data_IF_670586049345
#
_entry.id   IF_670586049345
#
_cell.length_a   1.000
_cell.length_b   1.000
_cell.length_c   1.000
_cell.angle_alpha   90.00
_cell.angle_beta   90.00
_cell.angle_gamma   90.00
#
_symmetry.space_group_name_H-M   'P 1'
#
loop_
_entity.id
_entity.type
_entity.pdbx_description
1 polymer ?
#
# COMPACT_ATOMS: atom_id res chain seq x y z
N UNK A 1 -0.95 -30.72 4.87
CA UNK A 1 -0.15 -31.41 6.18
C UNK A 1 -1.06 -32.76 6.10
N UNK A 2 0.32 -33.68 5.57
CA UNK A 2 0.61 -35.17 6.12
C UNK A 2 1.37 -35.26 7.16
N UNK A 3 0.96 -36.29 7.81
CA UNK A 3 1.87 -36.38 9.14
C UNK A 3 3.09 -37.88 8.77
N UNK A 4 4.07 -37.86 8.68
CA UNK A 4 5.54 -38.29 7.96
C UNK A 4 6.32 -39.69 9.37
N UNK A 5 6.02 -40.69 9.00
CA UNK A 5 5.70 -41.75 10.42
C UNK A 5 7.24 -41.31 10.21
N UNK A 6 8.08 -41.09 11.38
CA UNK A 6 9.22 -41.31 12.42
C UNK A 6 9.40 -43.08 12.38
N UNK A 7 10.43 -43.34 11.46
CA UNK A 7 10.65 -44.98 12.07
C UNK A 7 11.70 -44.79 13.23
N UNK A 8 12.01 -45.39 14.15
CA UNK A 8 13.05 -45.36 15.04
C UNK A 8 13.90 -46.65 14.48
N UNK A 9 15.15 -46.17 14.28
CA UNK A 9 16.26 -47.39 14.00
C UNK A 9 17.07 -46.97 15.41
N UNK A 10 16.77 -47.88 16.27
CA UNK A 10 17.78 -48.39 17.31
C UNK A 10 18.71 -49.00 16.62
N UNK A 11 19.75 -48.73 16.16
CA UNK A 11 21.01 -49.26 15.90
C UNK A 11 22.42 -49.51 17.38
N UNK A 12 21.94 -50.95 17.42
CA UNK A 12 23.08 -51.52 18.76
C UNK A 12 24.47 -51.32 18.39
N UNK A 13 25.43 -50.56 19.65
CA UNK A 13 26.51 -49.73 19.38
C UNK A 13 26.80 -51.29 20.64
N UNK A 14 27.53 -51.99 19.71
CA UNK A 14 28.87 -53.15 20.45
C UNK A 14 29.75 -52.42 19.95
N UNK A 15 30.74 -51.48 21.13
CA UNK A 15 32.02 -51.31 21.00
C UNK A 15 32.85 -52.24 20.97
N UNK A 16 33.65 -52.85 20.25
CA UNK A 16 34.68 -53.38 20.75
C UNK A 16 35.45 -52.58 21.36
N UNK A 17 36.46 -52.95 22.41
CA UNK A 17 37.21 -52.57 22.93
C UNK A 17 38.74 -52.23 22.78
N UNK A 18 38.62 -51.01 22.28
CA UNK A 18 39.44 -50.18 21.68
C UNK A 18 40.90 -50.31 22.86
N UNK A 19 41.27 -51.18 22.74
CA UNK A 19 42.97 -50.86 23.89
C UNK A 19 43.69 -49.70 23.33
N UNK A 20 43.80 -48.66 24.13
CA UNK A 20 44.48 -47.74 23.28
C UNK A 20 45.79 -48.28 23.59
N UNK A 21 46.42 -48.19 22.69
CA UNK A 21 47.76 -48.44 22.30
C UNK A 21 48.16 -46.92 21.82
N UNK A 22 49.02 -46.35 22.79
CA UNK A 22 49.37 -45.18 22.37
C UNK A 22 50.49 -45.43 21.06
N UNK A 23 50.56 -43.95 20.33
CA UNK A 23 51.59 -43.45 19.49
C UNK A 23 52.90 -44.53 19.76
N UNK A 24 53.30 -44.00 20.91
CA UNK A 24 54.70 -44.19 21.46
C UNK A 24 54.88 -45.89 22.04
N UNK A 25 53.62 -46.36 22.11
CA UNK A 25 53.93 -48.55 22.29
C UNK A 25 53.86 -48.77 21.82
N UNK A 26 53.09 -48.22 19.97
CA UNK A 26 53.51 -48.55 19.06
C UNK A 26 54.70 -48.80 18.29
N UNK A 27 55.64 -47.99 18.60
CA UNK A 27 57.27 -47.66 18.37
C UNK A 27 57.78 -48.62 19.28
N UNK A 28 57.79 -49.08 20.57
CA UNK A 28 58.25 -49.77 21.98
C UNK A 28 57.88 -50.93 21.19
N UNK A 29 57.21 -51.70 20.84
CA UNK A 29 57.08 -52.54 20.10
C UNK A 29 58.13 -53.28 19.04
N UNK A 30 58.77 -52.62 18.46
CA UNK A 30 59.59 -52.90 17.69
C UNK A 30 61.60 -52.95 18.28
N UNK A 31 61.61 -52.31 19.34
CA UNK A 31 62.58 -52.39 20.37
C UNK A 31 62.98 -54.04 20.82
N UNK A 32 64.28 -54.20 20.86
CA UNK A 32 64.29 -55.74 21.72
C UNK A 32 64.02 -55.45 23.27
N UNK A 33 63.13 -56.50 23.91
CA UNK A 33 62.52 -56.31 25.07
C UNK A 33 63.73 -56.64 25.90
N UNK A 34 64.98 -57.03 25.67
CA UNK A 34 66.20 -56.98 26.63
C UNK A 34 67.38 -56.29 26.17
N UNK A 35 67.14 -55.90 27.30
CA UNK A 35 68.90 -54.27 27.15
C UNK A 35 69.91 -55.13 27.69
N UNK A 36 70.04 -56.19 27.80
CA UNK A 36 71.16 -56.99 28.56
C UNK A 36 71.38 -58.73 27.94
N UNK A 37 72.69 -59.16 27.46
CA UNK A 37 73.44 -60.20 26.79
C UNK A 37 73.13 -61.06 28.03
N UNK A 38 72.06 -62.19 27.74
CA UNK A 38 72.58 -63.40 29.12
C UNK A 38 72.76 -64.48 28.90
N UNK A 39 73.21 -65.04 27.16
CA UNK A 39 74.10 -66.33 27.05
C UNK A 39 75.40 -65.71 26.51
N UNK A 40 76.02 -67.20 27.32
CA UNK A 40 77.84 -66.73 27.30
C UNK A 40 78.32 -66.53 25.76
N UNK A 41 77.45 -67.58 24.83
CA UNK A 41 77.93 -67.11 23.30
C UNK A 41 77.93 -66.12 23.30
N UNK A 42 76.12 -65.10 23.47
CA UNK A 42 76.02 -64.10 23.09
C UNK A 42 77.08 -62.54 23.65
N UNK A 43 77.56 -63.04 24.84
CA UNK A 43 78.59 -61.87 25.18
C UNK A 43 79.78 -62.31 24.42
N UNK A 44 80.27 -63.49 24.51
CA UNK A 44 81.17 -63.70 23.32
C UNK A 44 81.56 -63.01 22.27
N UNK A 45 80.42 -63.71 21.55
CA UNK A 45 80.28 -62.76 20.28
C UNK A 45 80.21 -61.29 20.26
N UNK A 46 79.88 -60.42 21.00
CA UNK A 46 79.90 -58.81 21.35
C UNK A 46 81.29 -58.87 21.52
N UNK A 47 82.25 -59.26 22.54
CA UNK A 47 83.58 -59.14 22.77
C UNK A 47 84.35 -59.37 22.01
N UNK A 48 84.42 -60.08 21.08
CA UNK A 48 84.87 -60.55 19.62
C UNK A 48 84.80 -59.36 19.29
N UNK A 49 83.74 -58.82 18.75
CA UNK A 49 83.82 -57.73 18.26
C UNK A 49 84.17 -56.49 18.55
N UNK A 50 84.29 -56.49 20.23
CA UNK A 50 84.83 -55.00 20.68
C UNK A 50 86.31 -55.41 21.03
N UNK A 51 87.09 -56.41 21.30
CA UNK A 51 88.36 -57.03 20.78
C UNK A 51 88.77 -56.58 19.46
N UNK A 52 87.90 -56.93 18.34
CA UNK A 52 87.94 -56.45 17.02
C UNK A 52 88.31 -55.42 16.92
N UNK A 53 87.30 -54.41 17.17
CA UNK A 53 87.29 -52.76 17.05
C UNK A 53 88.54 -52.67 17.91
N UNK A 54 88.81 -52.75 18.45
CA UNK A 54 89.81 -52.50 19.67
C UNK A 54 90.95 -52.77 18.68
N UNK A 55 91.22 -53.65 18.30
CA UNK A 55 92.49 -54.18 17.47
C UNK A 55 92.74 -53.23 16.85
N UNK A 56 91.72 -53.00 15.67
CA UNK A 56 91.62 -52.30 14.29
C UNK A 56 92.21 -50.74 14.76
N UNK A 57 91.24 -50.40 15.74
CA UNK A 57 91.97 -48.71 16.12
C UNK A 57 92.91 -48.77 16.65
N UNK A 58 93.80 -49.92 16.99
CA UNK A 58 95.30 -49.88 17.57
C UNK A 58 96.27 -50.06 16.53
N UNK A 59 95.46 -50.94 15.41
CA UNK A 59 96.61 -50.67 14.40
C UNK A 59 96.28 -49.51 13.24
N UNK A 60 95.00 -48.76 13.08
CA UNK A 60 95.33 -48.05 12.65
C UNK A 60 95.90 -46.61 12.83
N UNK A 61 96.04 -46.42 14.24
CA UNK A 61 96.89 -45.81 15.44
C UNK A 61 98.54 -45.81 15.14
N UNK A 62 98.85 -47.29 14.65
CA UNK A 62 100.01 -47.45 14.54
C UNK A 62 101.49 -46.64 13.65
N UNK A 63 100.55 -46.42 12.56
CA UNK A 63 101.55 -45.38 12.22
C UNK A 63 102.26 -44.15 12.22
N UNK A 64 100.68 -43.61 12.92
CA UNK A 64 100.70 -41.91 13.87
C UNK A 64 101.66 -42.20 14.97
N UNK A 65 101.90 -43.35 15.41
CA UNK A 65 102.67 -43.79 16.85
C UNK A 65 104.12 -43.62 16.48
N UNK A 66 104.56 -44.51 15.24
CA UNK A 66 105.50 -44.96 15.02
C UNK A 66 106.27 -43.45 14.08
N UNK A 67 105.49 -42.57 13.65
CA UNK A 67 105.94 -41.49 13.06
C UNK A 67 106.05 -40.31 14.06
N UNK A 68 105.71 -40.64 15.72
CA UNK A 68 106.40 -39.54 16.84
C UNK A 68 106.02 -40.31 17.80
N UNK A 69 106.96 -40.78 18.41
CA UNK A 69 107.48 -41.84 19.40
C UNK A 69 106.46 -40.94 20.52
N UNK A 70 106.91 -40.06 20.68
CA UNK A 70 106.94 -38.63 22.12
C UNK A 70 105.61 -38.86 22.10
N UNK A 71 104.43 -38.99 21.51
CA UNK A 71 102.82 -38.86 22.11
C UNK A 71 102.78 -40.05 23.06
N UNK A 72 103.50 -41.03 23.15
CA UNK A 72 103.44 -42.02 23.91
C UNK A 72 104.02 -42.12 25.01
N UNK A 73 104.76 -40.79 25.86
CA UNK A 73 105.55 -40.69 27.08
C UNK A 73 104.97 -40.48 28.23
N UNK A 74 103.73 -40.60 28.18
CA UNK A 74 103.19 -40.51 29.37
C UNK A 74 102.31 -41.74 29.38
N UNK A 75 103.26 -42.57 30.30
CA UNK A 75 102.13 -44.36 30.92
C UNK A 75 103.01 -45.21 30.25
N UNK A 76 103.89 -45.65 29.03
CA UNK A 76 104.54 -46.46 28.69
C UNK A 76 105.68 -47.50 29.72
N UNK A 77 105.67 -48.64 29.94
CA UNK A 77 106.86 -48.92 29.96
C UNK A 77 107.67 -48.92 29.15
N UNK A 78 109.28 -48.42 29.87
CA UNK A 78 110.30 -47.63 29.17
C UNK A 78 110.61 -48.90 28.26
N UNK A 79 110.89 -50.50 28.10
CA UNK A 79 111.15 -50.79 26.94
C UNK A 79 109.75 -50.97 25.85
N UNK A 80 108.90 -50.22 25.79
CA UNK A 80 107.90 -50.31 24.29
C UNK A 80 107.86 -49.27 23.39
N UNK A 81 108.54 -47.78 24.50
CA UNK A 81 108.78 -46.98 23.59
C UNK A 81 110.21 -47.19 22.68
N UNK A 82 111.16 -48.16 23.91
CA UNK A 82 112.61 -47.94 22.68
C UNK A 82 112.36 -49.09 21.83
N UNK A 83 111.22 -49.99 22.24
CA UNK A 83 111.53 -51.03 20.69
C UNK A 83 110.47 -50.49 19.13
N UNK A 84 109.61 -49.13 20.10
CA UNK A 84 109.09 -48.35 18.59
C UNK A 84 109.72 -47.99 18.05
N UNK A 85 111.21 -47.20 18.82
CA UNK A 85 112.26 -46.01 18.26
C UNK A 85 113.33 -46.75 17.74
N UNK A 86 113.10 -48.02 18.32
CA UNK A 86 113.77 -49.14 17.40
C UNK A 86 113.55 -49.20 15.85
N UNK A 87 112.49 -50.16 15.83
CA UNK A 87 111.71 -49.80 14.69
C UNK A 87 112.00 -48.60 13.69
N UNK A 88 111.09 -47.67 14.37
CA UNK A 88 111.55 -46.16 13.48
C UNK A 88 112.72 -46.05 13.22
N UNK A 89 113.68 -46.43 13.87
CA UNK A 89 115.42 -46.60 13.24
C UNK A 89 115.37 -47.30 12.00
N UNK A 90 114.87 -49.14 12.25
CA UNK A 90 115.32 -50.08 11.64
C UNK A 90 114.45 -49.34 9.87
N UNK A 91 113.17 -48.65 10.35
CA UNK A 91 112.53 -48.52 8.92
C UNK A 91 112.91 -47.59 8.27
N UNK A 92 113.76 -46.31 8.60
CA UNK A 92 114.44 -45.12 8.16
C UNK A 92 115.36 -46.07 7.51
N UNK A 93 116.06 -46.95 8.41
CA UNK A 93 117.34 -47.35 7.35
C UNK A 93 116.70 -48.20 6.29
N UNK A 94 115.83 -48.77 6.09
CA UNK A 94 115.28 -49.35 5.24
C UNK A 94 114.76 -48.79 4.02
N UNK A 95 113.94 -47.65 4.47
CA UNK A 95 113.57 -46.70 3.56
C UNK A 95 114.79 -45.89 2.75
N UNK A 96 115.55 -45.21 3.35
CA UNK A 96 116.79 -45.08 2.97
C UNK A 96 117.92 -45.83 2.36
N UNK A 97 118.12 -47.55 2.26
CA UNK A 97 118.47 -48.58 1.49
C UNK A 97 118.07 -48.92 0.49
N UNK A 98 116.02 -48.90 0.44
CA UNK A 98 115.56 -48.74 -0.38
C UNK A 98 115.83 -47.80 -1.41
N UNK A 99 115.64 -46.96 -0.97
CA UNK A 99 116.00 -45.58 -2.03
C UNK A 99 117.15 -45.75 -3.01
N UNK A 100 118.57 -46.18 -2.03
CA UNK A 100 119.67 -46.50 -2.83
C UNK A 100 119.33 -47.96 -3.86
N UNK A 101 118.65 -49.20 -3.64
CA UNK A 101 118.71 -49.58 -4.19
C UNK A 101 117.97 -49.40 -6.02
N UNK A 102 116.90 -48.72 -5.34
CA UNK A 102 115.80 -48.05 -6.22
C UNK A 102 116.65 -46.98 -7.46
N UNK A 103 117.77 -46.56 -6.95
CA UNK A 103 118.37 -45.34 -7.74
C UNK A 103 119.73 -46.41 -8.11
N UNK A 104 120.07 -47.30 -8.45
CA UNK A 104 121.20 -47.61 -8.81
C UNK A 104 120.47 -48.66 -10.20
N UNK A 105 120.46 -48.51 -11.47
CA UNK A 105 119.69 -49.12 -12.39
C UNK A 105 120.47 -50.22 -13.23
N UNK A 106 122.30 -50.76 -12.96
CA UNK A 106 122.61 -51.23 -13.31
C UNK A 106 123.57 -52.62 -13.14
N UNK A 107 123.60 -52.59 -11.25
CA UNK A 107 123.58 -53.55 -10.33
C UNK A 107 122.71 -54.40 -10.32
N UNK A 108 122.04 -55.33 -9.99
CA UNK A 108 121.14 -56.24 -9.52
C UNK A 108 121.48 -56.13 -7.89
N UNK A 109 120.87 -55.35 -7.23
CA UNK A 109 121.03 -55.47 -5.71
C UNK A 109 120.94 -57.39 -5.42
N UNK A 110 121.81 -57.33 -4.77
CA UNK A 110 121.34 -59.36 -4.21
C UNK A 110 120.23 -59.18 -3.63
N UNK A 111 119.88 -60.45 -4.33
CA UNK A 111 117.84 -60.58 -3.96
C UNK A 111 118.04 -60.80 -2.12
N UNK A 112 119.48 -61.37 -1.93
CA UNK A 112 119.51 -61.83 -0.23
C UNK A 112 119.67 -60.24 0.57
N UNK A 113 120.28 -59.55 0.50
CA UNK A 113 120.46 -58.25 1.04
C UNK A 113 119.04 -57.78 1.33
N UNK A 114 118.39 -57.59 -0.12
CA UNK A 114 116.56 -56.58 0.34
C UNK A 114 115.45 -57.65 0.96
N UNK A 115 115.89 -59.15 1.20
CA UNK A 115 115.68 -60.08 1.22
C UNK A 115 115.45 -60.44 3.26
N UNK A 116 117.11 -60.30 3.59
CA UNK A 116 117.68 -59.64 4.87
C UNK A 116 117.13 -58.74 5.52
N UNK A 117 117.15 -57.67 4.82
CA UNK A 117 116.83 -56.16 5.29
C UNK A 117 115.39 -56.14 5.60
N UNK A 118 114.50 -56.59 4.77
CA UNK A 118 112.57 -56.88 4.92
C UNK A 118 112.87 -57.55 6.20
N UNK A 119 113.32 -58.72 5.76
CA UNK A 119 113.75 -59.79 7.41
C UNK A 119 113.63 -59.09 8.38
N UNK A 120 114.52 -58.00 8.81
CA UNK A 120 114.63 -56.74 9.64
C UNK A 120 114.03 -56.16 10.56
N UNK A 121 113.14 -55.60 9.33
CA UNK A 121 111.87 -54.78 9.60
C UNK A 121 110.66 -55.88 10.00
N UNK A 122 110.58 -56.70 9.59
CA UNK A 122 109.34 -58.00 9.44
C UNK A 122 109.67 -57.89 11.44
N UNK A 123 110.63 -58.38 11.89
CA UNK A 123 111.09 -58.86 13.12
C UNK A 123 111.09 -57.59 13.73
N UNK A 124 111.43 -57.01 13.90
CA UNK A 124 111.20 -55.70 14.44
C UNK A 124 109.73 -55.35 14.75
N UNK A 125 108.71 -55.24 13.38
CA UNK A 125 107.56 -55.30 13.58
C UNK A 125 106.94 -56.58 14.72
N UNK A 126 106.98 -57.77 14.21
CA UNK A 126 106.61 -58.52 15.11
C UNK A 126 107.03 -57.94 17.05
N UNK A 127 108.01 -58.33 17.21
CA UNK A 127 108.92 -57.68 18.74
C UNK A 127 107.99 -56.59 19.08
N UNK A 128 107.77 -55.13 18.11
CA UNK A 128 107.03 -54.36 18.31
C UNK A 128 105.53 -54.68 18.98
N UNK A 129 105.02 -55.65 18.24
CA UNK A 129 103.48 -56.44 17.98
C UNK A 129 103.55 -57.27 19.65
N UNK A 130 104.59 -58.29 19.74
CA UNK A 130 104.80 -58.99 21.26
C UNK A 130 104.73 -58.08 22.60
N UNK A 131 105.88 -56.91 22.31
CA UNK A 131 105.66 -56.01 23.27
C UNK A 131 104.68 -55.26 23.39
N UNK A 132 103.89 -54.53 22.35
CA UNK A 132 102.60 -54.08 22.76
C UNK A 132 101.44 -55.20 23.20
N UNK A 133 101.49 -56.47 22.83
CA UNK A 133 100.67 -57.58 23.46
C UNK A 133 100.84 -57.87 24.87
N UNK A 134 102.19 -57.68 25.14
CA UNK A 134 102.36 -58.18 26.66
C UNK A 134 102.36 -57.04 27.42
N UNK A 135 101.97 -55.74 27.29
CA UNK A 135 101.93 -54.13 27.60
C UNK A 135 100.54 -54.44 28.50
N UNK A 136 99.71 -54.19 29.08
CA UNK A 136 98.79 -54.61 29.59
C UNK A 136 98.39 -53.39 29.40
N UNK A 137 98.81 -52.30 29.88
CA UNK A 137 98.53 -50.68 29.36
C UNK A 137 98.27 -50.42 27.80
N UNK A 138 99.00 -51.39 27.15
CA UNK A 138 99.23 -50.19 25.79
C UNK A 138 98.05 -50.18 25.39
N UNK A 139 96.66 -50.45 25.00
CA UNK A 139 95.14 -50.51 24.55
C UNK A 139 94.65 -49.39 25.14
N UNK A 140 94.85 -48.84 26.51
CA UNK A 140 94.45 -47.54 26.95
C UNK A 140 95.19 -46.50 26.58
N UNK A 141 96.59 -46.40 26.37
CA UNK A 141 97.79 -45.48 26.12
C UNK A 141 97.25 -45.70 24.63
N UNK A 142 97.14 -46.11 23.49
CA UNK A 142 96.19 -46.08 22.11
C UNK A 142 95.46 -45.38 22.20
N UNK A 143 94.38 -45.55 23.04
CA UNK A 143 92.60 -45.22 23.10
C UNK A 143 93.11 -43.92 22.79
N UNK A 144 93.79 -43.43 23.90
CA UNK A 144 94.28 -41.94 24.39
C UNK A 144 94.83 -40.85 23.17
N UNK A 145 95.63 -41.84 22.72
CA UNK A 145 96.61 -41.01 21.63
C UNK A 145 95.60 -40.81 20.31
N UNK A 146 94.59 -41.94 20.50
CA UNK A 146 93.60 -41.99 18.86
C UNK A 146 92.41 -40.51 19.21
N UNK A 147 92.02 -40.76 20.50
CA UNK A 147 91.18 -39.31 20.59
C UNK A 147 91.77 -37.97 20.54
N UNK A 148 93.06 -37.74 20.25
CA UNK A 148 94.00 -36.88 20.33
C UNK A 148 94.28 -36.48 18.46
N UNK A 149 94.67 -37.75 17.42
CA UNK A 149 95.15 -37.65 16.52
C UNK A 149 94.17 -38.49 15.63
N UNK A 150 92.44 -39.05 15.45
CA UNK A 150 91.71 -39.03 14.84
C UNK A 150 91.31 -38.41 14.06
N UNK A 151 92.37 -37.43 13.02
CA UNK A 151 91.47 -36.75 12.06
C UNK A 151 92.46 -36.67 10.50
N UNK A 152 93.36 -37.63 10.57
CA UNK A 152 94.93 -37.53 9.62
C UNK A 152 94.38 -38.61 8.40
N UNK A 153 93.59 -39.46 8.54
CA UNK A 153 93.59 -40.76 7.63
C UNK A 153 92.07 -41.27 7.38
N UNK A 154 91.48 -41.06 6.25
CA UNK A 154 90.01 -41.25 6.18
C UNK A 154 89.81 -42.82 5.87
N UNK A 155 90.18 -43.91 5.41
CA UNK A 155 90.68 -45.14 5.23
C UNK A 155 90.02 -46.22 6.12
N UNK A 156 91.44 -45.87 7.20
CA UNK A 156 91.17 -47.01 8.56
C UNK A 156 89.55 -46.62 9.60
N UNK A 157 89.80 -45.00 9.73
CA UNK A 157 88.35 -44.44 10.12
C UNK A 157 87.05 -45.02 9.67
N UNK A 158 86.50 -44.71 8.48
CA UNK A 158 85.52 -45.79 7.65
C UNK A 158 85.42 -46.94 8.26
N UNK A 159 86.32 -47.71 8.21
CA UNK A 159 86.57 -49.27 8.91
C UNK A 159 85.90 -49.45 10.34
N UNK A 160 86.53 -48.30 11.33
CA UNK A 160 85.86 -48.44 12.67
C UNK A 160 84.65 -48.12 12.76
N UNK A 161 84.43 -46.96 12.45
CA UNK A 161 83.15 -46.37 12.36
C UNK A 161 82.28 -47.73 11.63
N UNK A 162 81.79 -48.73 10.50
CA UNK A 162 81.43 -49.23 10.01
C UNK A 162 81.28 -51.04 11.19
N UNK A 163 82.38 -51.10 11.72
CA UNK A 163 82.58 -52.17 13.11
C UNK A 163 82.13 -51.85 13.72
N UNK A 164 81.32 -50.35 14.53
CA UNK A 164 81.01 -49.62 15.60
C UNK A 164 79.37 -50.04 15.20
N UNK A 165 79.30 -49.58 13.77
CA UNK A 165 77.36 -49.42 13.37
C UNK A 165 77.16 -51.07 13.15
N UNK A 166 77.83 -51.90 12.93
CA UNK A 166 77.84 -53.84 12.87
C UNK A 166 77.92 -53.91 14.10
N UNK A 167 78.49 -53.51 15.43
CA UNK A 167 78.25 -53.93 16.57
C UNK A 167 76.85 -53.05 17.18
N UNK A 168 76.30 -52.51 16.62
CA UNK A 168 74.87 -51.58 17.05
C UNK A 168 73.89 -52.83 16.45
N UNK A 169 73.95 -53.16 15.34
CA UNK A 169 73.18 -54.04 14.49
C UNK A 169 72.92 -55.69 15.39
N UNK A 170 74.23 -55.82 15.11
CA UNK A 170 74.61 -57.40 16.16
C UNK A 170 73.81 -57.38 17.25
N UNK A 171 74.06 -56.16 18.30
CA UNK A 171 73.59 -56.34 19.58
C UNK A 171 71.90 -56.30 19.74
N UNK A 172 71.52 -55.65 18.33
CA UNK A 172 70.01 -55.17 18.74
C UNK A 172 69.68 -56.95 17.98
N UNK A 173 70.13 -57.14 17.20
CA UNK A 173 69.92 -58.77 16.59
C UNK A 173 70.26 -59.54 17.43
N UNK A 174 71.40 -59.77 18.43
CA UNK A 174 71.30 -60.59 19.83
C UNK A 174 70.43 -60.26 20.77
N UNK A 175 70.04 -59.54 20.78
CA UNK A 175 68.89 -59.38 22.07
C UNK A 175 67.89 -59.04 21.36
N UNK A 176 67.67 -59.55 20.48
CA UNK A 176 66.11 -59.76 19.65
C UNK A 176 65.72 -61.56 20.00
N UNK A 177 64.73 -61.90 20.25
CA UNK A 177 64.47 -62.95 20.33
C UNK A 177 63.58 -63.80 19.22
N UNK A 178 64.32 -65.18 18.87
CA UNK A 178 62.99 -65.32 17.26
C UNK A 178 61.72 -65.25 17.47
N UNK A 179 61.27 -65.37 18.74
CA UNK A 179 59.74 -64.82 19.11
C UNK A 179 59.48 -63.95 18.63
N UNK A 180 59.98 -62.64 18.97
CA UNK A 180 59.97 -61.38 19.17
C UNK A 180 60.45 -60.72 17.53
N UNK A 181 61.27 -61.54 16.83
CA UNK A 181 61.90 -61.35 15.41
C UNK A 181 60.42 -61.58 14.64
N UNK A 182 59.70 -62.66 14.95
CA UNK A 182 58.36 -63.15 13.73
C UNK A 182 56.95 -62.17 14.33
N UNK A 183 57.01 -61.69 15.91
CA UNK A 183 55.63 -60.96 16.36
C UNK A 183 56.11 -59.45 15.30
N UNK A 184 57.52 -58.80 14.98
CA UNK A 184 57.60 -57.51 14.93
C UNK A 184 57.51 -58.08 12.86
N UNK A 185 57.60 -59.33 12.57
CA UNK A 185 57.04 -59.40 11.18
C UNK A 185 55.70 -59.41 10.84
N UNK A 186 54.78 -60.11 11.77
CA UNK A 186 53.32 -60.19 11.78
C UNK A 186 52.90 -59.51 12.06
N UNK A 187 53.34 -58.61 12.81
CA UNK A 187 52.53 -56.43 13.06
C UNK A 187 53.17 -56.07 11.80
N UNK A 188 54.14 -55.80 11.69
CA UNK A 188 54.56 -54.90 10.28
C UNK A 188 53.98 -55.46 9.02
N UNK A 189 53.27 -56.68 8.75
CA UNK A 189 52.45 -57.05 7.99
C UNK A 189 51.33 -56.64 8.00
N UNK A 190 50.46 -56.64 9.11
CA UNK A 190 49.31 -56.20 9.79
C UNK A 190 49.27 -55.05 9.56
N UNK A 191 50.12 -53.92 10.14
CA UNK A 191 50.26 -52.47 9.77
C UNK A 191 49.68 -52.15 7.92
N UNK A 192 50.86 -52.97 7.70
CA UNK A 192 50.68 -52.80 6.12
C UNK A 192 49.36 -53.14 5.57
N UNK A 193 48.72 -54.12 5.75
CA UNK A 193 47.73 -54.35 5.36
C UNK A 193 46.18 -53.54 6.03
N UNK A 194 46.48 -53.32 7.18
CA UNK A 194 45.93 -51.74 7.79
C UNK A 194 45.59 -50.85 6.55
N UNK A 195 47.06 -50.48 6.78
CA UNK A 195 47.36 -49.09 5.74
C UNK A 195 46.46 -49.36 4.54
N UNK A 196 47.13 -50.47 3.61
CA UNK A 196 45.93 -50.41 2.22
C UNK A 196 44.55 -50.36 2.62
N UNK A 197 43.96 -51.30 3.43
CA UNK A 197 42.32 -51.29 3.44
C UNK A 197 42.04 -49.89 4.10
N UNK A 198 42.95 -49.29 4.50
CA UNK A 198 42.33 -47.51 5.08
C UNK A 198 42.95 -46.63 3.88
N UNK A 199 43.65 -47.20 3.00
CA UNK A 199 43.76 -45.93 1.78
C UNK A 199 42.79 -46.62 1.00
N UNK A 200 42.30 -47.67 0.52
CA UNK A 200 41.26 -48.34 -0.28
C UNK A 200 40.11 -47.66 0.38
N UNK A 201 39.52 -47.43 1.43
CA UNK A 201 38.11 -46.85 2.58
C UNK A 201 38.15 -45.63 1.92
N UNK A 202 39.52 -44.96 2.57
CA UNK A 202 39.59 -43.61 1.94
C UNK A 202 39.21 -43.18 0.90
N UNK A 203 40.03 -44.31 -0.65
CA UNK A 203 39.20 -43.81 -2.16
C UNK A 203 38.03 -43.99 -1.83
N UNK A 204 37.09 -44.49 -1.44
CA UNK A 204 35.73 -44.93 -1.41
C UNK A 204 35.14 -44.14 -1.06
N UNK A 205 35.60 -43.50 -0.07
CA UNK A 205 34.36 -42.11 0.62
C UNK A 205 34.93 -40.98 0.33
N UNK A 206 35.95 -40.51 -0.53
CA UNK A 206 36.37 -39.36 -1.88
C UNK A 206 35.68 -39.69 -3.33
N UNK A 207 35.78 -41.06 -3.43
CA UNK A 207 34.42 -41.47 -4.64
C UNK A 207 33.00 -40.72 -4.22
N UNK A 208 32.34 -41.66 -2.53
CA UNK A 208 31.02 -41.23 -2.41
C UNK A 208 30.68 -39.58 -2.42
N UNK A 209 31.37 -38.98 -1.70
CA UNK A 209 31.54 -37.24 -1.68
C UNK A 209 31.54 -36.72 -3.03
N UNK A 210 32.34 -37.21 -4.04
CA UNK A 210 32.21 -36.37 -5.04
C UNK A 210 31.07 -36.73 -5.92
N UNK A 211 30.34 -37.80 -5.90
CA UNK A 211 29.00 -38.59 -6.46
C UNK A 211 28.11 -37.79 -5.68
N UNK A 212 28.05 -37.38 -4.38
CA UNK A 212 27.08 -36.92 -3.71
C UNK A 212 26.88 -35.27 -4.35
N UNK A 213 28.30 -34.66 -3.97
CA UNK A 213 28.53 -33.16 -4.87
C UNK A 213 27.63 -32.98 -6.23
N UNK A 214 28.11 -33.86 -6.76
CA UNK A 214 27.56 -34.10 -8.43
C UNK A 214 26.07 -34.13 -8.26
N UNK A 215 25.15 -35.30 -7.37
CA UNK A 215 23.85 -35.09 -8.01
C UNK A 215 23.40 -33.91 -7.19
N UNK A 216 24.02 -32.96 -6.13
CA UNK A 216 23.84 -32.00 -5.28
C UNK A 216 24.11 -30.65 -5.84
N UNK A 217 24.79 -30.88 -7.23
CA UNK A 217 25.17 -29.85 -8.32
C UNK A 217 23.58 -29.88 -9.55
N UNK A 218 23.91 -31.01 -9.97
CA UNK A 218 22.83 -31.18 -10.57
C UNK A 218 21.19 -31.18 -10.24
N UNK A 219 21.00 -31.12 -8.86
CA UNK A 219 19.61 -30.94 -8.75
C UNK A 219 19.62 -29.25 -8.28
N UNK A 220 20.20 -28.69 -8.01
CA UNK A 220 20.65 -27.37 -8.07
C UNK A 220 20.54 -27.01 -9.26
N UNK A 221 21.32 -27.17 -10.37
CA UNK A 221 20.95 -26.85 -11.48
C UNK A 221 19.64 -26.66 -12.10
N UNK A 222 18.94 -27.98 -11.48
CA UNK A 222 17.13 -28.02 -12.41
C UNK A 222 16.65 -27.15 -11.77
N UNK A 223 16.55 -27.06 -10.04
CA UNK A 223 15.70 -26.06 -9.25
C UNK A 223 16.02 -24.63 -10.15
N UNK A 224 17.17 -24.30 -9.91
CA UNK A 224 17.60 -23.00 -10.88
C UNK A 224 16.80 -22.93 -12.05
N UNK A 225 17.10 -23.73 -12.98
CA UNK A 225 16.43 -23.63 -14.61
C UNK A 225 14.67 -23.31 -14.40
N UNK A 226 14.19 -24.16 -13.01
CA UNK A 226 12.80 -24.00 -12.74
C UNK A 226 12.38 -22.14 -12.28
N UNK A 227 13.51 -22.33 -11.16
CA UNK A 227 13.44 -20.59 -10.86
C UNK A 227 13.24 -19.65 -12.02
N UNK A 228 14.05 -19.49 -12.88
CA UNK A 228 14.42 -18.94 -14.22
C UNK A 228 13.42 -19.20 -15.00
N UNK A 229 12.73 -20.30 -15.11
CA UNK A 229 11.17 -20.26 -16.12
C UNK A 229 9.99 -19.79 -15.31
N UNK A 230 10.19 -19.73 -14.22
CA UNK A 230 8.82 -19.55 -13.40
C UNK A 230 9.22 -17.40 -13.16
N UNK A 231 10.23 -16.91 -12.53
CA UNK A 231 10.57 -15.30 -12.71
C UNK A 231 10.14 -14.68 -14.52
N UNK A 232 10.13 -15.81 -15.24
CA UNK A 232 9.88 -15.02 -16.51
C UNK A 232 8.72 -15.25 -17.15
N UNK A 233 7.53 -16.43 -16.42
CA UNK A 233 6.23 -16.64 -16.42
C UNK A 233 5.97 -15.40 -15.41
N UNK A 234 6.29 -15.45 -14.66
CA UNK A 234 5.70 -14.03 -13.56
C UNK A 234 5.96 -13.18 -14.20
N UNK A 235 7.04 -12.33 -14.37
CA UNK A 235 7.15 -11.01 -15.34
C UNK A 235 6.30 -11.05 -16.57
N UNK A 236 6.17 -11.51 -17.61
CA UNK A 236 5.00 -12.10 -18.63
C UNK A 236 3.61 -11.84 -17.97
N UNK A 237 3.34 -12.27 -16.98
CA UNK A 237 1.98 -12.17 -16.10
C UNK A 237 1.53 -10.85 -15.66
N UNK A 238 2.72 -10.33 -14.81
CA UNK A 238 2.35 -8.91 -14.45
C UNK A 238 2.18 -8.05 -15.40
N UNK A 239 3.24 -7.89 -16.60
CA UNK A 239 3.13 -7.01 -17.93
C UNK A 239 2.11 -6.83 -18.52
N UNK A 240 1.37 -8.25 -18.86
CA UNK A 240 -0.13 -8.39 -19.34
C UNK A 240 -1.10 -7.98 -18.45
N UNK A 241 -0.74 -8.07 -17.30
CA UNK A 241 -2.11 -7.63 -16.29
C UNK A 241 -2.12 -6.24 -16.22
N UNK A 242 -0.63 -5.67 -16.12
CA UNK A 242 -0.57 -4.28 -16.26
C UNK A 242 -0.95 -3.34 -17.73
N UNK A 243 -0.62 -4.23 -18.59
CA UNK A 243 -1.29 -3.45 -20.17
C UNK A 243 -2.76 -3.76 -20.13
N UNK A 244 -3.49 -4.66 -19.35
CA UNK A 244 -4.75 -4.98 -19.38
C UNK A 244 -5.69 -4.19 -18.65
N UNK A 245 -5.35 -3.00 -17.01
CA UNK A 245 -6.00 -2.62 -16.39
C UNK A 245 -5.67 -1.38 -17.13
N UNK A 246 -4.35 -0.98 -17.67
CA UNK A 246 -4.07 -0.01 -18.63
C UNK A 246 -5.58 0.37 -20.11
N UNK A 247 -5.47 -0.40 -20.40
CA UNK A 247 -6.32 -0.56 -21.36
C UNK A 247 -7.82 -0.57 -20.84
N UNK A 248 -8.03 -1.13 -19.79
CA UNK A 248 -9.73 -1.30 -19.43
C UNK A 248 -9.41 0.14 -18.84
N UNK A 249 -8.49 0.93 -18.18
CA UNK A 249 -8.84 2.14 -17.44
C UNK A 249 -9.20 3.27 -18.40
N UNK A 250 -8.56 3.24 -19.61
CA UNK A 250 -8.32 4.00 -20.77
C UNK A 250 -9.37 4.15 -21.38
N UNK A 251 -10.35 3.07 -21.84
CA UNK A 251 -11.26 2.50 -22.09
C UNK A 251 -12.78 3.45 -21.17
N UNK A 252 -12.73 3.14 -19.94
CA UNK A 252 -13.59 3.81 -18.64
C UNK A 252 -13.41 5.21 -18.83
N UNK A 253 -12.18 5.95 -18.78
CA UNK A 253 -11.66 7.64 -19.60
C UNK A 253 -12.60 7.41 -20.29
N UNK A 254 -12.61 7.40 -21.29
CA UNK A 254 -12.90 7.62 -22.57
C UNK A 254 -14.64 7.44 -22.66
N UNK A 255 -15.19 6.09 -22.00
CA UNK A 255 -16.97 6.30 -21.81
C UNK A 255 -17.18 7.55 -20.67
N UNK A 256 -16.67 7.61 -19.84
CA UNK A 256 -16.80 8.34 -19.07
C UNK A 256 -16.72 10.23 -19.15
N UNK A 257 -15.93 10.20 -20.45
CA UNK A 257 -15.80 11.70 -21.06
C UNK A 257 -16.85 11.39 -22.00
N UNK A 258 -17.60 10.44 -22.59
CA UNK A 258 -18.49 10.38 -23.79
C UNK A 258 -19.70 11.01 -22.92
N UNK A 259 -20.02 10.05 -21.90
CA UNK A 259 -20.90 10.14 -21.22
C UNK A 259 -21.44 11.26 -20.43
N UNK A 260 -19.80 12.35 -19.74
CA UNK A 260 -19.86 13.40 -19.44
C UNK A 260 -20.51 14.47 -20.32
N UNK A 261 -20.06 14.58 -21.45
CA UNK A 261 -20.41 15.43 -22.58
C UNK A 261 -22.36 14.98 -22.87
N UNK A 262 -22.28 14.05 -22.65
CA UNK A 262 -23.85 13.66 -23.13
C UNK A 262 -25.01 14.46 -22.00
N UNK A 263 -24.24 13.91 -21.03
CA UNK A 263 -24.99 14.43 -19.59
C UNK A 263 -25.09 16.17 -19.82
N UNK A 264 -23.73 16.94 -19.94
CA UNK A 264 -23.48 18.36 -19.92
C UNK A 264 -24.51 18.40 -21.31
N UNK A 265 -24.72 17.97 -22.21
CA UNK A 265 -25.57 19.00 -23.50
C UNK A 265 -26.65 18.28 -22.66
N UNK A 266 -27.38 17.44 -21.85
CA UNK A 266 -28.69 17.25 -21.36
C UNK A 266 -28.89 18.63 -20.36
N UNK A 267 -28.59 19.07 -19.99
CA UNK A 267 -28.70 19.49 -18.64
C UNK A 267 -28.62 21.13 -19.22
N UNK A 268 -28.15 21.04 -19.84
CA UNK A 268 -28.15 22.59 -21.12
C UNK A 268 -29.19 22.80 -21.50
N UNK A 269 -29.87 21.87 -22.10
CA UNK A 269 -31.27 21.89 -23.43
C UNK A 269 -32.04 21.93 -21.89
N UNK A 270 -32.47 21.22 -20.54
CA UNK A 270 -33.52 21.12 -19.91
C UNK A 270 -33.73 22.63 -19.33
N UNK A 271 -32.17 23.22 -18.68
CA UNK A 271 -31.62 24.76 -18.09
C UNK A 271 -32.51 25.60 -19.30
N UNK A 272 -31.63 25.63 -20.86
CA UNK A 272 -32.17 26.39 -21.71
C UNK A 272 -34.20 25.96 -22.08
N UNK A 273 -35.23 24.60 -22.03
CA UNK A 273 -36.02 25.00 -21.56
C UNK A 273 -36.93 25.26 -20.16
N UNK A 274 -36.20 24.95 -19.07
CA UNK A 274 -36.68 25.86 -17.90
C UNK A 274 -36.97 27.09 -17.78
N UNK A 275 -35.33 27.98 -18.40
CA UNK A 275 -36.25 29.59 -18.90
C UNK A 275 -36.35 30.08 -19.71
N UNK A 276 -37.10 29.36 -20.64
CA UNK A 276 -38.24 29.55 -22.17
C UNK A 276 -39.31 29.41 -21.04
N UNK A 277 -39.88 28.53 -20.39
CA UNK A 277 -40.89 28.57 -19.17
C UNK A 277 -41.14 29.17 -18.47
N UNK A 278 -39.99 29.84 -17.74
CA UNK A 278 -40.24 30.78 -16.83
C UNK A 278 -40.20 32.16 -17.11
N UNK A 279 -39.81 32.25 -18.93
CA UNK A 279 -40.25 33.20 -19.64
C UNK A 279 -41.36 33.47 -19.65
N UNK A 280 -42.01 32.11 -20.12
CA UNK A 280 -43.66 32.25 -20.60
C UNK A 280 -44.35 32.18 -19.64
N UNK A 281 -44.36 31.88 -18.11
CA UNK A 281 -45.24 31.99 -17.13
C UNK A 281 -44.98 33.74 -16.97
N UNK A 282 -43.60 34.09 -16.85
CA UNK A 282 -43.94 35.49 -16.74
C UNK A 282 -44.40 36.39 -17.19
N UNK A 283 -44.62 36.04 -18.77
CA UNK A 283 -45.31 36.89 -19.80
C UNK A 283 -47.09 36.59 -19.36
N UNK A 284 -47.16 35.30 -19.50
CA UNK A 284 -48.80 34.87 -18.95
C UNK A 284 -49.26 36.02 -17.48
N UNK A 285 -48.11 35.84 -16.71
CA UNK A 285 -48.79 36.53 -15.90
C UNK A 285 -48.98 37.61 -15.52
N UNK A 286 -48.02 38.58 -16.48
CA UNK A 286 -48.14 39.90 -16.64
C UNK A 286 -49.69 39.92 -17.44
N UNK A 287 -50.00 39.48 -18.61
CA UNK A 287 -50.74 39.76 -19.87
C UNK A 287 -52.47 39.54 -18.84
N UNK A 288 -52.18 38.45 -17.79
CA UNK A 288 -53.55 37.71 -17.22
C UNK A 288 -53.14 39.61 -15.75
N UNK A 289 -52.66 40.04 -15.54
CA UNK A 289 -52.71 40.95 -14.78
C UNK A 289 -53.33 42.28 -15.13
N UNK A 290 -53.07 42.73 -16.48
CA UNK A 290 -53.42 43.62 -17.16
C UNK A 290 -54.78 43.16 -17.75
N UNK A 291 -55.08 42.31 -18.26
CA UNK A 291 -56.56 42.39 -18.26
C UNK A 291 -57.22 42.29 -16.97
N UNK A 292 -56.71 41.58 -15.67
CA UNK A 292 -57.55 41.75 -14.25
C UNK A 292 -57.81 43.07 -14.38
N UNK A 293 -56.97 44.03 -14.30
CA UNK A 293 -56.91 45.27 -14.11
C UNK A 293 -58.20 46.29 -14.64
N UNK A 294 -57.46 46.02 -16.24
CA UNK A 294 -58.65 46.17 -17.32
C UNK A 294 -60.27 45.97 -16.97
N UNK A 295 -60.85 44.68 -16.54
CA UNK A 295 -61.77 44.40 -16.08
C UNK A 295 -62.06 45.12 -14.49
N UNK A 296 -61.25 45.11 -13.28
CA UNK A 296 -61.19 45.83 -12.49
C UNK A 296 -61.73 47.93 -12.82
N UNK A 297 -60.70 48.15 -13.50
CA UNK A 297 -61.10 49.75 -14.52
C UNK A 297 -62.60 49.71 -14.64
N UNK A 298 -63.09 48.77 -16.05
CA UNK A 298 -64.42 48.80 -16.12
C UNK A 298 -65.19 48.49 -15.11
N UNK A 299 -65.33 47.48 -13.78
CA UNK A 299 -66.28 47.36 -12.89
C UNK A 299 -66.36 48.88 -12.43
N UNK A 300 -65.72 49.21 -12.22
CA UNK A 300 -65.39 50.25 -10.94
C UNK A 300 -66.18 51.79 -12.29
N UNK A 301 -65.67 51.61 -13.60
CA UNK A 301 -66.86 52.66 -14.24
C UNK A 301 -68.20 52.63 -14.35
N UNK A 302 -68.41 51.31 -14.50
CA UNK A 302 -69.96 50.67 -14.38
C UNK A 302 -70.69 50.88 -13.45
N UNK A 303 -69.78 50.54 -11.84
CA UNK A 303 -70.80 50.25 -10.45
C UNK A 303 -70.64 52.33 -10.11
N UNK A 304 -69.50 53.22 -10.53
CA UNK A 304 -70.12 54.76 -10.63
C UNK A 304 -71.39 55.20 -11.55
N UNK A 305 -71.13 54.68 -12.78
CA UNK A 305 -72.70 54.71 -13.37
C UNK A 305 -74.05 54.58 -12.74
N UNK A 306 -74.19 53.33 -12.26
CA UNK A 306 -75.13 53.08 -11.21
C UNK A 306 -75.53 53.85 -10.27
N UNK A 307 -74.06 54.15 -9.44
CA UNK A 307 -74.69 54.76 -8.30
C UNK A 307 -74.94 56.52 -8.65
N UNK A 308 -74.51 56.75 -9.84
CA UNK A 308 -75.54 58.00 -10.37
C UNK A 308 -76.48 58.16 -11.14
N UNK A 309 -77.21 56.84 -11.27
CA UNK A 309 -78.44 56.83 -11.75
C UNK A 309 -79.13 56.78 -10.44
N UNK A 310 -78.76 55.83 -9.13
CA UNK A 310 -79.26 55.82 -7.79
C UNK A 310 -79.59 56.98 -7.50
N UNK A 311 -78.69 58.02 -7.54
CA UNK A 311 -78.45 59.65 -7.25
C UNK A 311 -79.45 60.16 -7.53
N UNK A 312 -79.64 60.13 -9.38
CA UNK A 312 -80.76 60.84 -10.20
C UNK A 312 -82.15 60.62 -9.41
N UNK A 313 -82.26 59.15 -9.43
CA UNK A 313 -83.73 58.52 -9.06
C UNK A 313 -84.24 58.97 -7.49
N UNK A 314 -82.91 59.07 -6.79
CA UNK A 314 -83.68 59.45 -5.48
C UNK A 314 -83.90 60.84 -5.61
N UNK A 315 -82.70 61.56 -5.86
CA UNK A 315 -83.47 63.17 -6.40
C UNK A 315 -84.95 63.07 -7.13
N UNK A 316 -85.10 62.71 -7.97
CA UNK A 316 -86.55 63.15 -8.50
C UNK A 316 -87.38 62.71 -7.99
N UNK A 317 -86.94 61.60 -7.02
CA UNK A 317 -88.26 61.18 -6.38
C UNK A 317 -88.38 61.87 -5.62
N UNK A 318 -87.12 62.21 -5.00
CA UNK A 318 -87.69 63.41 -3.59
C UNK A 318 -88.67 64.64 -4.04
N UNK A 319 -88.53 65.26 -5.34
CA UNK A 319 -88.43 66.12 -6.02
C UNK A 319 -90.65 65.75 -6.30
N UNK A 320 -89.98 64.68 -6.72
CA UNK A 320 -92.09 64.25 -6.89
C UNK A 320 -92.37 64.00 -5.42
N UNK A 321 -91.97 64.03 -4.60
CA UNK A 321 -92.73 63.75 -3.26
C UNK A 321 -92.87 64.65 -2.90
N UNK A 322 -92.29 65.91 -3.06
CA UNK A 322 -92.41 67.46 -2.12
C UNK A 322 -93.46 67.71 -3.09
N UNK A 323 -93.61 67.75 -4.49
CA UNK A 323 -94.33 68.43 -5.10
C UNK A 323 -95.94 67.68 -4.99
N UNK A 324 -96.26 66.23 -4.37
CA UNK A 324 -97.10 65.67 -4.47
C UNK A 324 -97.75 65.95 -2.67
N UNK A 325 -96.31 66.33 -1.39
CA UNK A 325 -97.00 66.44 -0.55
C UNK A 325 -97.50 68.41 -0.95
N UNK A 326 -96.64 69.02 -1.60
CA UNK A 326 -97.34 70.82 -1.81
C UNK A 326 -98.93 70.78 -1.79
N UNK A 327 -98.94 69.78 -3.16
CA UNK A 327 -100.15 69.50 -3.78
C UNK A 327 -100.88 68.71 -2.86
N UNK A 328 -100.82 68.08 -1.94
CA UNK A 328 -101.90 67.44 -0.93
C UNK A 328 -102.35 68.38 -0.15
N UNK A 329 -101.39 69.40 0.87
CA UNK A 329 -101.65 70.52 1.69
C UNK A 329 -102.57 70.92 0.76
N UNK A 330 -102.43 72.40 -0.87
CA UNK A 330 -102.96 72.71 -1.45
C UNK A 330 -104.83 72.35 -1.91
N UNK A 331 -104.80 70.67 -1.86
CA UNK A 331 -106.22 70.35 -1.65
C UNK A 331 -106.99 70.19 -0.36
N UNK A 332 -106.01 69.83 1.01
CA UNK A 332 -106.06 69.99 2.05
C UNK A 332 -107.19 71.20 2.34
N UNK A 333 -106.61 72.80 1.80
CA UNK A 333 -106.83 73.87 1.76
C UNK A 333 -107.85 74.11 1.16
N UNK A 334 -107.89 73.53 0.12
CA UNK A 334 -108.92 74.28 -0.51
C UNK A 334 -110.26 73.71 -0.27
N UNK A 335 -110.21 72.19 0.12
CA UNK A 335 -111.14 71.34 0.72
C UNK A 335 -111.79 72.21 1.87
N UNK A 336 -111.19 72.74 2.57
CA UNK A 336 -111.47 73.29 3.58
C UNK A 336 -112.35 74.52 3.41
N UNK A 337 -111.47 75.52 2.53
CA UNK A 337 -112.14 76.72 2.33
C UNK A 337 -113.65 76.11 1.21
N UNK A 338 -113.73 75.55 0.69
CA UNK A 338 -114.85 74.67 0.24
C UNK A 338 -116.09 74.82 1.20
N UNK A 339 -115.42 73.67 2.05
CA UNK A 339 -116.59 73.48 3.69
C UNK A 339 -116.77 74.65 3.92
N UNK A 340 -116.29 75.70 4.27
CA UNK A 340 -116.87 76.94 5.18
C UNK A 340 -117.67 77.60 3.46
N UNK A 341 -117.28 77.24 2.37
CA UNK A 341 -117.93 78.16 1.27
C UNK A 341 -119.69 77.47 1.13
N UNK A 342 -119.59 75.77 1.75
CA UNK A 342 -120.47 75.12 1.64
C UNK A 342 -122.23 75.26 2.35
N UNK A 343 -121.19 75.89 3.75
CA UNK A 343 -121.69 76.14 4.87
C UNK A 343 -122.40 77.41 4.68
N UNK A 344 -121.61 78.32 4.14
CA UNK A 344 -122.03 79.59 3.46
C UNK A 344 -122.86 79.81 3.12
N UNK A 345 -123.11 79.01 1.68
CA UNK A 345 -123.69 78.97 0.62
C UNK A 345 -125.67 77.79 1.16
N UNK A 346 -125.35 76.84 2.41
CA UNK A 346 -126.48 76.23 2.90
C UNK A 346 -127.11 77.43 3.44
N UNK A 347 -126.52 78.33 4.89
CA UNK A 347 -127.41 79.57 5.05
C UNK A 347 -127.90 80.47 4.16
N UNK A 348 -127.45 81.40 3.14
CA UNK A 348 -127.64 81.46 2.15
C UNK A 348 -129.16 81.40 1.29
N UNK A 349 -128.98 79.95 0.93
CA UNK A 349 -130.24 79.19 0.63
C UNK A 349 -131.42 79.48 1.29
N UNK A 350 -131.28 78.93 2.32
CA UNK A 350 -132.47 79.36 3.48
C UNK A 350 -132.74 80.86 3.11
N UNK A 351 -132.17 81.99 3.40
CA UNK A 351 -132.55 82.92 3.16
C UNK A 351 -132.85 83.26 2.28
N UNK A 352 -132.80 82.69 1.21
CA UNK A 352 -132.95 83.10 -0.17
C UNK A 352 -134.66 82.24 -0.25
N UNK A 353 -134.72 80.96 -0.02
CA UNK A 353 -135.93 80.52 -0.40
C UNK A 353 -136.76 81.21 0.90
N UNK A 354 -136.46 81.99 1.97
CA UNK A 354 -137.13 82.47 2.61
C UNK A 354 -137.99 84.16 2.08
N UNK A 355 -136.82 84.85 1.35
CA UNK A 355 -137.12 85.93 0.87
C UNK A 355 -138.30 85.69 -0.77
N UNK A 356 -137.90 84.41 -1.50
CA UNK A 356 -138.55 83.72 -2.58
C UNK A 356 -140.41 84.00 -2.31
N UNK A 357 -140.31 82.99 -0.67
CA UNK A 357 -141.83 82.62 -0.24
C UNK A 357 -142.10 83.72 -0.01
N UNK A 358 -141.71 85.29 0.64
CA UNK A 358 -142.40 85.98 1.10
C UNK A 358 -142.59 86.82 -0.41
N UNK A 359 -141.96 86.63 -1.11
CA UNK A 359 -142.28 87.50 -2.75
C UNK A 359 -143.27 86.71 -3.05
N UNK A 360 -143.65 85.54 -3.11
CA UNK A 360 -144.74 84.81 -3.40
C UNK A 360 -146.13 84.67 -2.94
N UNK A 361 -146.31 84.88 -1.02
CA UNK A 361 -146.99 85.20 -0.67
C UNK A 361 -147.73 86.92 -1.16
N UNK A 362 -146.80 87.67 -1.24
CA UNK A 362 -146.88 89.62 -1.50
C UNK A 362 -147.04 89.48 -3.14
N UNK A 363 -146.88 88.62 -4.49
CA UNK A 363 -147.45 88.82 -5.75
C UNK A 363 -148.84 87.94 -4.97
N UNK A 364 -149.40 87.10 -4.66
CA UNK A 364 -150.78 86.17 -4.51
C UNK A 364 -151.44 87.58 -3.37
N UNK A 365 -151.21 88.48 -2.59
CA UNK A 365 -151.79 88.95 -2.15
C UNK A 365 -152.13 90.85 -2.69
N UNK A 366 -151.22 91.25 -3.82
CA UNK A 366 -151.13 91.64 -4.88
C UNK A 366 -152.23 91.71 -5.96
N UNK A 367 -152.87 90.28 -6.49
CA UNK A 367 -153.48 90.11 -7.40
C UNK A 367 -154.91 89.84 -6.77
N UNK A 368 -155.11 89.40 -5.62
CA UNK A 368 -156.26 89.08 -4.66
C UNK A 368 -156.62 91.21 -4.97
N UNK A 369 -156.05 91.65 -4.93
CA UNK A 369 -156.28 93.65 -4.43
C UNK A 369 -156.88 94.25 -5.78
N UNK A 370 -156.35 93.62 -6.80
CA UNK A 370 -156.23 93.85 -8.13
C UNK A 370 -157.44 93.49 -8.86
N UNK A 371 -158.07 91.89 -8.47
CA UNK A 371 -159.41 91.62 -8.84
C UNK A 371 -160.13 92.24 -7.97
N UNK A 372 -160.24 92.83 -6.56
CA UNK A 372 -161.05 93.39 -6.31
C UNK A 372 -161.42 94.73 -6.62
N UNK A 373 -160.20 95.62 -7.58
CA UNK A 373 -160.06 96.65 -7.95
C UNK A 373 -160.57 96.74 -9.29
N UNK A 374 -160.53 95.76 -10.21
CA UNK A 374 -161.14 95.38 -11.21
C UNK A 374 -162.80 95.48 -11.30
N UNK A 375 -163.53 94.83 -10.33
CA UNK A 375 -164.70 94.80 -9.71
C UNK A 375 -165.39 95.81 -9.92
N UNK A 376 -165.00 96.71 -8.98
CA UNK A 376 -165.01 98.06 -8.59
C UNK A 376 -165.19 99.12 -9.87
N UNK A 377 -164.47 99.09 -10.74
CA UNK A 377 -164.29 99.73 -12.54
C UNK A 377 -164.76 99.23 -13.25
N UNK A 378 -165.46 98.03 -13.43
CA UNK A 378 -166.44 97.65 -14.27
C UNK A 378 -168.10 98.24 -13.86
N UNK A 379 -168.14 98.57 -12.06
CA UNK A 379 -169.75 98.96 -12.04
C UNK A 379 -169.54 100.79 -12.71
N UNK A 380 -168.41 101.38 -12.23
CA UNK A 380 -167.89 102.46 -12.42
C UNK A 380 -168.18 103.15 -14.27
N UNK A 381 -168.43 102.18 -14.88
CA UNK A 381 -168.29 102.18 -16.26
C UNK A 381 -169.52 102.20 -17.22
N UNK A 382 -170.85 101.51 -16.65
CA UNK A 382 -172.07 101.15 -16.79
C UNK A 382 -172.44 102.62 -16.45
N UNK A 383 -172.47 103.30 -15.09
CA UNK A 383 -172.95 104.76 -14.79
C UNK A 383 -172.74 105.52 -15.72
N UNK A 384 -171.44 105.76 -16.21
CA UNK A 384 -171.12 106.54 -17.36
C UNK A 384 -171.83 107.02 -18.46
N UNK A 385 -171.66 105.71 -19.17
CA UNK A 385 -172.56 105.42 -20.34
C UNK A 385 -173.37 105.84 -20.16
N UNK A 386 -174.53 105.63 -19.27
CA UNK A 386 -175.96 105.72 -19.52
C UNK A 386 -176.27 107.41 -19.25
N UNK A 387 -175.38 108.15 -18.40
CA UNK A 387 -175.48 109.75 -18.72
C UNK A 387 -174.78 110.55 -19.96
N UNK A 388 -173.92 110.16 -20.78
CA UNK A 388 -173.65 110.47 -21.85
C UNK A 388 -174.47 110.78 -23.59
N UNK A 389 -175.45 109.35 -23.44
CA UNK A 389 -176.66 109.39 -24.27
C UNK A 389 -177.68 110.26 -23.90
N UNK A 390 -178.22 110.84 -22.83
CA UNK A 390 -179.59 111.75 -22.79
C UNK A 390 -179.05 113.00 -23.32
N UNK A 391 -177.52 113.81 -23.10
CA UNK A 391 -177.32 114.77 -23.57
C UNK A 391 -177.21 115.21 -24.62
N UNK A 392 -176.66 114.49 -25.70
CA UNK A 392 -176.61 114.66 -27.05
C UNK A 392 -177.86 114.53 -27.64
N UNK A 393 -179.24 114.25 -27.39
CA UNK A 393 -180.73 114.30 -27.92
C UNK A 393 -181.18 115.38 -27.66
N UNK A 394 -180.54 116.36 -26.80
CA UNK A 394 -181.15 117.55 -26.86
C UNK A 394 -181.06 118.57 -27.02
N UNK A 395 -179.52 118.45 -28.56
CA UNK A 395 -178.93 119.55 -28.94
C UNK A 395 -179.65 119.49 -29.94
N UNK A 396 -179.89 118.68 -30.95
CA UNK A 396 -179.95 119.32 -32.54
C UNK A 396 -181.52 119.14 -33.04
N UNK A 397 -182.51 119.89 -32.22
CA UNK A 397 -183.67 120.11 -32.89
C UNK A 397 -183.68 121.65 -33.03
N UNK A 398 -182.31 122.52 -33.13
CA UNK A 398 -182.51 124.20 -33.54
C UNK A 398 -181.39 124.39 -34.24
N UNK A 399 -182.21 125.30 -35.58
CA UNK A 399 -181.75 125.96 -36.67
C UNK A 399 -181.05 125.00 -38.14
N UNK A 400 -182.18 125.14 -38.89
CA UNK A 400 -181.96 125.24 -40.25
C UNK A 400 -181.64 126.61 -40.48
N UNK A 401 -180.58 127.03 -41.71
CA UNK A 401 -180.69 128.37 -42.38
C UNK A 401 -179.66 129.06 -42.26
N UNK A 402 -177.98 129.06 -43.38
CA UNK A 402 -178.02 128.52 -44.24
C UNK A 402 -176.37 128.48 -44.81
N UNK A 403 -176.33 127.53 -46.02
CA UNK A 403 -175.83 127.25 -46.97
C UNK A 403 -174.42 127.75 -47.51
N UNK A 404 -173.56 127.56 -48.13
CA UNK A 404 -173.04 126.09 -49.09
C UNK A 404 -172.01 126.31 -49.41
N UNK A 405 -171.07 124.95 -49.61
CA UNK A 405 -170.30 124.16 -50.52
C UNK A 405 -168.23 124.39 -50.30
N UNK A 406 -167.40 123.48 -50.41
CA UNK A 406 -167.52 122.17 -51.50
C UNK A 406 -166.56 121.47 -51.00
N UNK A 407 -166.52 120.09 -51.17
CA UNK A 407 -165.87 118.95 -51.58
C UNK A 407 -164.15 119.04 -50.85
N UNK A 408 -163.42 118.05 -50.31
CA UNK A 408 -163.88 116.04 -50.28
C UNK A 408 -162.85 115.15 -50.42
N UNK A 409 -162.66 114.60 -49.94
CA UNK A 409 -162.03 112.92 -50.04
C UNK A 409 -160.77 112.85 -48.71
N UNK A 410 -161.02 111.52 -48.37
CA UNK A 410 -160.37 110.68 -47.94
C UNK A 410 -159.60 110.42 -46.27
N UNK A 411 -159.41 109.45 -45.61
CA UNK A 411 -159.46 107.54 -45.98
C UNK A 411 -159.22 107.06 -44.78
N UNK A 412 -160.17 105.54 -45.00
CA UNK A 412 -159.79 104.48 -43.87
C UNK A 412 -158.16 104.37 -43.42
N UNK A 413 -158.47 103.99 -42.34
CA UNK A 413 -159.18 102.51 -41.83
C UNK A 413 -158.35 102.10 -40.34
N UNK A 414 -158.10 101.13 -39.82
CA UNK A 414 -159.01 99.78 -40.06
C UNK A 414 -159.35 99.33 -38.51
#
# INVERSE_FOLDING_TARGET
>A
MLPCDRQQQKTVSSSPSKIKITRDDSLKIVDPSRKKLVSLETQRIAGILDECIRKVEMIALLPIVIASPGLLTVGMETGLSETIGDHWKVGKRYESQRHIWESQEEQTPEAKEMSDAEHVVHCSLKDMFRKIQACSTASSTFANVGSLTLQRDECPQRLVEGLRELRLVLLERLLTTPAEERERICRMQEMSQRYHSNLDLVATLEAEVAAAIKDRDEEISKKNQTIRHLKSSLHQMEKISEDFVARTRQEAEKQNHSDQKTSDGRQQRMQQEVSLLGLQLNNLIADNREVELGLRKRKYKVETEIENWIQKYDFDMGEKQTELEDMTQLFEEEKEELRELEELHGVLEVEYTQVMEERRLAQERQEEEERVREVMGRAATVIQAYWRGCHVRKVMRAKAKGKKGKKGKGKKGK
#
